data_IF_620580113310
#
_entry.id   IF_620580113310
#
_cell.length_a   1.000
_cell.length_b   1.000
_cell.length_c   1.000
_cell.angle_alpha   90.00
_cell.angle_beta   90.00
_cell.angle_gamma   90.00
#
_symmetry.space_group_name_H-M   'P 1'
#
loop_
_entity.id
_entity.type
_entity.pdbx_description
1 polymer ?
#
# COMPACT_ATOMS: atom_id res chain seq x y z
N UNK A 1 10.58 -14.12 -9.78
CA UNK A 1 11.47 -12.13 -9.84
C UNK A 1 11.17 -12.12 -8.90
N UNK A 2 12.06 -10.97 -8.10
CA UNK A 2 12.51 -10.29 -7.29
C UNK A 2 12.11 -8.27 -7.51
N UNK A 3 12.04 -8.44 -8.86
CA UNK A 3 12.27 -6.90 -9.20
C UNK A 3 11.72 -7.27 -10.67
N UNK A 4 11.51 -5.83 -10.93
CA UNK A 4 10.62 -5.94 -12.68
C UNK A 4 12.35 -5.33 -13.73
N UNK A 5 13.13 -5.08 -13.38
CA UNK A 5 14.42 -5.11 -13.82
C UNK A 5 14.80 -6.60 -14.45
N UNK A 6 14.48 -7.67 -13.14
CA UNK A 6 14.63 -8.83 -12.98
C UNK A 6 13.69 -9.48 -13.87
N UNK A 7 12.42 -8.94 -14.03
CA UNK A 7 11.34 -9.37 -15.29
C UNK A 7 12.13 -9.29 -16.78
N UNK A 8 12.39 -8.10 -16.68
CA UNK A 8 12.05 -7.46 -17.98
C UNK A 8 13.61 -8.04 -18.88
N UNK A 9 15.21 -7.98 -17.75
CA UNK A 9 16.15 -8.76 -18.05
C UNK A 9 15.94 -10.59 -18.26
N UNK A 10 14.29 -10.87 -18.33
CA UNK A 10 14.25 -12.17 -18.44
C UNK A 10 13.37 -12.00 -19.63
N UNK A 11 12.97 -11.41 -19.72
CA UNK A 11 12.02 -11.34 -21.41
C UNK A 11 12.90 -11.68 -22.56
N UNK A 12 13.88 -11.56 -22.82
CA UNK A 12 14.75 -11.49 -23.94
C UNK A 12 15.11 -13.61 -23.94
N UNK A 13 14.87 -13.92 -23.01
CA UNK A 13 15.44 -15.20 -22.45
C UNK A 13 14.93 -16.60 -22.34
N UNK A 14 13.24 -16.27 -21.61
CA UNK A 14 12.27 -17.17 -21.39
C UNK A 14 10.83 -16.71 -22.00
N UNK A 15 11.12 -17.89 -22.79
CA UNK A 15 9.84 -17.79 -23.79
C UNK A 15 8.28 -18.04 -23.25
N UNK A 16 8.29 -19.00 -21.96
CA UNK A 16 7.16 -18.97 -21.10
C UNK A 16 6.59 -17.24 -20.99
N UNK A 17 7.41 -16.51 -20.85
CA UNK A 17 6.93 -15.51 -20.21
C UNK A 17 6.67 -14.33 -21.91
N UNK A 18 7.18 -14.56 -22.83
CA UNK A 18 6.83 -13.98 -24.09
C UNK A 18 5.52 -14.17 -24.10
N UNK A 19 5.20 -15.54 -24.69
CA UNK A 19 4.26 -16.46 -24.80
C UNK A 19 2.90 -15.95 -23.48
N UNK A 20 3.20 -15.54 -22.85
CA UNK A 20 2.43 -15.51 -21.27
C UNK A 20 1.67 -13.68 -21.76
N UNK A 21 2.64 -12.93 -22.18
CA UNK A 21 2.39 -11.73 -22.70
C UNK A 21 1.88 -11.14 -23.99
N UNK A 22 1.88 -12.45 -25.20
CA UNK A 22 1.31 -12.56 -26.15
C UNK A 22 2.47 -11.64 -27.55
N UNK A 23 3.72 -11.47 -27.13
CA UNK A 23 4.68 -11.16 -27.79
C UNK A 23 5.54 -12.74 -28.30
N UNK A 24 5.70 -12.57 -29.82
CA UNK A 24 6.42 -13.52 -30.62
C UNK A 24 7.85 -13.79 -30.39
N UNK A 25 8.51 -14.52 -30.74
CA UNK A 25 10.09 -14.77 -30.55
C UNK A 25 11.13 -13.79 -31.12
N UNK A 26 10.64 -13.07 -32.06
CA UNK A 26 11.74 -11.88 -32.48
C UNK A 26 11.37 -10.56 -31.79
N UNK A 27 10.02 -10.48 -31.34
CA UNK A 27 9.34 -9.04 -30.70
C UNK A 27 10.49 -8.28 -30.38
N UNK A 28 10.58 -6.58 -30.12
CA UNK A 28 11.26 -6.00 -29.17
C UNK A 28 10.55 -5.83 -27.60
N UNK A 29 11.55 -6.60 -27.11
CA UNK A 29 11.09 -6.31 -25.61
C UNK A 29 10.90 -4.59 -24.64
N UNK A 30 10.14 -4.30 -24.05
CA UNK A 30 10.05 -2.95 -23.42
C UNK A 30 11.42 -2.28 -22.69
N UNK A 31 12.03 -1.52 -22.31
CA UNK A 31 12.75 -1.31 -21.40
C UNK A 31 12.48 -1.32 -20.23
N UNK A 32 13.01 -1.38 -18.82
CA UNK A 32 12.62 -1.65 -18.05
C UNK A 32 12.31 0.03 -16.63
N UNK A 33 12.99 0.81 -17.25
CA UNK A 33 12.80 2.05 -16.91
C UNK A 33 11.70 3.06 -17.81
N UNK A 34 11.23 1.99 -18.64
CA UNK A 34 10.01 3.12 -19.90
C UNK A 34 8.30 1.96 -19.19
N UNK A 35 9.18 0.07 -18.84
CA UNK A 35 8.46 -0.22 -18.30
C UNK A 35 7.91 0.12 -17.00
N UNK A 36 8.75 0.72 -15.95
CA UNK A 36 7.88 1.32 -14.26
C UNK A 36 6.89 2.43 -14.68
N UNK A 37 7.98 3.46 -15.74
CA UNK A 37 7.17 4.86 -15.66
C UNK A 37 5.71 4.43 -16.64
N UNK A 38 5.37 3.57 -17.33
CA UNK A 38 4.19 3.39 -18.20
C UNK A 38 3.16 2.73 -16.90
N UNK A 39 4.23 1.63 -16.52
CA UNK A 39 3.25 0.54 -15.31
C UNK A 39 2.23 1.66 -14.46
N UNK A 40 2.95 2.76 -14.03
CA UNK A 40 2.85 3.97 -12.78
C UNK A 40 1.92 4.50 -13.07
N UNK A 41 1.73 5.13 -14.88
CA UNK A 41 0.67 6.00 -15.18
C UNK A 41 -0.80 4.75 -15.84
N UNK A 42 -0.54 3.89 -16.10
CA UNK A 42 -1.42 2.72 -16.56
C UNK A 42 -2.24 2.12 -15.55
N UNK A 43 -1.28 1.64 -14.32
CA UNK A 43 -2.09 0.62 -13.24
C UNK A 43 -2.70 1.87 -11.95
N UNK A 44 -3.30 3.23 -12.59
CA UNK A 44 -4.06 4.17 -11.55
C UNK A 44 -5.59 3.47 -11.40
N UNK A 45 -5.81 3.86 -10.27
CA UNK A 45 -7.20 3.14 -10.23
C UNK A 45 -8.46 3.44 -11.64
N UNK A 46 -8.33 4.37 -11.89
CA UNK A 46 -9.30 4.92 -13.30
C UNK A 46 -9.04 4.14 -14.64
N UNK A 47 -7.97 4.20 -15.11
CA UNK A 47 -7.68 3.44 -15.89
C UNK A 47 -8.04 1.78 -16.24
N UNK A 48 -7.15 1.44 -14.74
CA UNK A 48 -7.49 0.05 -14.18
C UNK A 48 -8.81 -0.77 -14.43
N UNK A 49 -9.82 0.79 -14.37
CA UNK A 49 -11.19 0.57 -14.39
C UNK A 49 -11.57 0.91 -15.30
N UNK A 50 -11.24 1.57 -16.92
CA UNK A 50 -11.49 1.66 -17.94
C UNK A 50 -11.36 0.45 -18.96
N UNK A 51 -10.31 -0.39 -18.60
CA UNK A 51 -9.99 -0.97 -19.05
C UNK A 51 -10.32 -2.60 -18.81
N UNK A 52 -11.11 -2.99 -17.31
CA UNK A 52 -11.53 -3.91 -17.15
C UNK A 52 -13.15 -3.38 -17.82
N UNK A 53 -13.80 -2.91 -17.89
CA UNK A 53 -15.38 -2.58 -18.18
C UNK A 53 -15.15 -2.53 -19.63
N UNK A 54 -13.65 -2.24 -20.70
CA UNK A 54 -13.49 -2.19 -22.17
C UNK A 54 -13.59 -3.84 -22.11
N UNK A 55 -12.56 -4.97 -21.66
CA UNK A 55 -12.42 -6.05 -21.53
C UNK A 55 -13.78 -6.74 -21.61
N UNK A 56 -14.75 -6.42 -20.61
CA UNK A 56 -15.93 -6.73 -20.22
C UNK A 56 -16.88 -6.55 -21.07
N UNK A 57 -16.94 -5.34 -21.58
CA UNK A 57 -17.99 -5.32 -23.07
C UNK A 57 -17.54 -5.56 -24.15
N UNK A 58 -15.96 -6.41 -24.53
CA UNK A 58 -15.80 -7.42 -25.66
C UNK A 58 -16.81 -8.36 -26.14
N UNK A 59 -16.66 -8.32 -27.36
CA UNK A 59 -17.65 -9.42 -27.76
C UNK A 59 -17.76 -10.87 -27.58
N UNK A 60 -16.55 -10.97 -26.99
CA UNK A 60 -16.29 -12.44 -27.13
C UNK A 60 -16.39 -12.75 -25.48
N UNK A 61 -16.26 -11.50 -24.65
CA UNK A 61 -16.26 -12.08 -23.00
C UNK A 61 -17.81 -11.27 -22.53
N UNK A 62 -18.78 -10.71 -22.95
CA UNK A 62 -19.89 -10.18 -23.24
C UNK A 62 -21.22 -11.04 -22.65
N UNK A 63 -21.31 -12.17 -23.65
CA UNK A 63 -21.92 -12.97 -23.83
C UNK A 63 -21.66 -14.68 -22.77
N UNK A 64 -20.51 -14.51 -21.94
CA UNK A 64 -20.42 -15.25 -20.98
C UNK A 64 -20.54 -14.80 -19.73
N UNK A 65 -20.76 -13.61 -19.40
CA UNK A 65 -21.27 -12.80 -18.03
C UNK A 65 -22.94 -13.64 -17.92
N UNK A 66 -23.39 -13.57 -16.95
CA UNK A 66 -25.09 -13.78 -16.27
C UNK A 66 -25.65 -13.05 -15.47
N UNK A 67 -26.65 -12.54 -15.47
CA UNK A 67 -27.12 -11.56 -15.11
C UNK A 67 -27.82 -12.00 -13.86
N UNK A 68 -27.98 -13.51 -13.25
CA UNK A 68 -28.33 -13.95 -12.06
C UNK A 68 -26.93 -14.66 -11.13
N UNK A 69 -26.34 -14.85 -11.61
CA UNK A 69 -24.86 -15.92 -11.00
C UNK A 69 -23.60 -15.16 -10.13
N UNK A 70 -24.06 -14.24 -9.30
CA UNK A 70 -22.86 -13.38 -8.49
C UNK A 70 -22.45 -13.82 -7.33
N UNK A 71 -21.23 -13.52 -6.83
CA UNK A 71 -20.70 -13.30 -5.67
C UNK A 71 -20.26 -12.69 -5.50
N UNK A 72 -19.97 -11.62 -3.92
CA UNK A 72 -19.48 -10.88 -3.79
C UNK A 72 -18.38 -11.15 -2.30
N UNK A 73 -16.69 -11.48 -2.30
CA UNK A 73 -15.87 -11.83 -1.39
C UNK A 73 -14.99 -10.46 -0.86
N UNK A 74 -15.15 -10.58 0.53
CA UNK A 74 -14.20 -9.55 1.13
C UNK A 74 -12.86 -9.97 1.77
N UNK A 75 -12.11 -10.38 1.00
CA UNK A 75 -10.76 -10.87 1.09
C UNK A 75 -10.07 -9.52 2.09
N UNK A 76 -9.01 -10.07 2.51
CA UNK A 76 -8.14 -8.96 3.66
C UNK A 76 -6.92 -8.97 2.83
N UNK A 77 -6.46 -7.52 2.20
CA UNK A 77 -5.44 -7.01 1.59
C UNK A 77 -4.29 -6.79 2.92
N UNK A 78 -3.04 -6.99 2.82
CA UNK A 78 -2.29 -6.66 3.75
C UNK A 78 -1.63 -5.44 3.12
N UNK A 79 -1.51 -4.35 4.19
CA UNK A 79 -0.75 -3.06 3.82
C UNK A 79 0.68 -3.21 3.57
N UNK A 80 1.16 -2.62 3.10
CA UNK A 80 3.17 -2.11 2.95
C UNK A 80 3.40 -1.44 3.92
N UNK A 81 3.03 -1.78 5.42
CA UNK A 81 3.21 -1.48 6.56
C UNK A 81 3.54 -2.24 7.47
N UNK A 82 4.64 -1.24 8.28
CA UNK A 82 5.37 -2.86 9.48
C UNK A 82 4.52 -1.95 10.69
N UNK A 83 4.33 -2.94 11.66
CA UNK A 83 3.50 -2.44 12.96
C UNK A 83 4.32 -1.73 13.50
N UNK A 84 5.85 -1.12 13.36
CA UNK A 84 6.81 -0.20 13.95
C UNK A 84 6.63 1.02 13.23
N UNK A 85 5.62 1.24 12.25
CA UNK A 85 5.30 2.43 11.67
C UNK A 85 3.68 3.12 12.63
N UNK A 86 3.34 1.94 12.96
CA UNK A 86 1.54 2.27 13.94
C UNK A 86 1.70 2.97 14.87
N UNK A 87 1.54 4.10 15.18
CA UNK A 87 2.48 5.16 15.84
C UNK A 87 1.04 5.62 16.84
N UNK A 88 1.26 6.13 18.00
CA UNK A 88 -0.03 7.53 18.23
C UNK A 88 -0.62 8.79 17.81
N UNK A 89 -1.69 8.73 17.29
CA UNK A 89 -2.32 10.05 16.53
C UNK A 89 -1.98 11.05 17.54
N UNK A 90 -1.36 12.40 17.03
CA UNK A 90 -0.97 13.81 17.80
C UNK A 90 -2.25 14.08 18.51
N UNK A 91 -3.60 13.65 17.88
CA UNK A 91 -5.06 14.00 18.43
C UNK A 91 -5.62 13.65 19.77
N UNK A 92 -4.66 13.23 20.74
CA UNK A 92 -4.75 12.43 21.66
C UNK A 92 -3.60 13.55 22.93
N UNK A 93 -4.10 14.42 23.20
CA UNK A 93 -3.98 15.36 24.15
C UNK A 93 -3.86 14.78 25.50
N UNK A 94 -2.58 14.33 26.24
CA UNK A 94 -2.94 13.91 27.32
C UNK A 94 -3.60 14.49 28.29
N UNK A 95 -4.23 14.15 29.60
CA UNK A 95 -4.22 15.24 31.11
C UNK A 95 -2.75 15.89 30.80
N UNK A 96 -2.81 16.80 31.41
CA UNK A 96 -1.98 17.65 32.02
C UNK A 96 -1.58 17.13 33.59
N UNK A 97 -0.38 16.70 33.75
CA UNK A 97 0.07 16.49 34.85
C UNK A 97 0.97 17.98 35.78
N UNK A 98 0.18 18.66 36.38
CA UNK A 98 0.38 20.10 36.86
C UNK A 98 1.99 19.90 38.12
N UNK A 99 3.04 19.77 37.89
CA UNK A 99 3.81 20.16 39.24
C UNK A 99 5.42 19.66 38.59
N UNK A 100 6.39 20.37 38.67
CA UNK A 100 6.67 21.85 39.36
C UNK A 100 7.55 22.81 38.87
N UNK A 101 8.00 23.45 39.33
CA UNK A 101 8.77 24.72 38.60
C UNK A 101 10.69 25.08 38.81
N UNK A 102 10.87 25.70 38.17
CA UNK A 102 12.19 26.25 38.25
C UNK A 102 13.80 25.57 37.63
N UNK A 103 14.39 26.18 37.11
CA UNK A 103 14.48 27.59 36.90
C UNK A 103 16.12 27.89 36.10
N UNK A 104 16.63 28.78 35.19
CA UNK A 104 16.62 28.97 33.86
C UNK A 104 18.35 28.79 33.81
N UNK A 105 18.66 29.25 32.04
CA UNK A 105 20.07 28.88 31.95
C UNK A 105 21.39 30.19 31.86
N UNK A 106 22.43 29.52 31.62
CA UNK A 106 23.38 30.56 31.77
C UNK A 106 24.54 30.87 30.44
N UNK A 107 23.86 31.93 29.62
CA UNK A 107 25.44 32.64 29.17
C UNK A 107 25.64 32.14 27.78
N UNK A 108 26.55 33.43 26.95
CA UNK A 108 26.97 33.72 25.89
C UNK A 108 28.46 34.44 26.42
N UNK A 109 29.54 34.13 25.67
CA UNK A 109 30.71 34.75 24.77
C UNK A 109 31.60 34.00 24.16
N UNK A 110 32.24 33.79 23.54
CA UNK A 110 32.62 34.93 22.31
C UNK A 110 33.82 35.75 22.63
N UNK A 111 34.92 35.10 22.04
CA UNK A 111 36.21 36.35 21.85
C UNK A 111 36.82 34.87 20.52
N UNK A 112 37.47 35.96 19.60
CA UNK A 112 38.38 35.28 18.08
C UNK A 112 39.45 36.63 17.70
N UNK A 113 40.55 36.63 17.63
CA UNK A 113 41.15 35.43 16.50
C UNK A 113 42.96 35.34 16.97
N UNK A 114 43.13 34.46 16.15
CA UNK A 114 43.84 34.57 15.08
C UNK A 114 44.64 33.23 13.97
N UNK A 115 44.95 33.45 13.03
CA UNK A 115 45.12 32.49 11.68
C UNK A 115 46.25 32.99 10.97
N UNK A 116 47.52 32.04 10.44
CA UNK A 116 47.68 30.98 9.81
C UNK A 116 48.40 29.68 10.14
N UNK A 117 48.47 28.97 8.95
CA UNK A 117 47.95 28.51 7.69
C UNK A 117 47.90 26.67 8.12
N UNK A 118 48.18 25.66 6.27
CA UNK A 118 47.08 24.68 7.08
C UNK A 118 48.30 23.31 7.06
N UNK A 119 47.59 22.68 7.12
CA UNK A 119 47.90 20.98 7.04
C UNK A 119 47.23 20.08 6.90
N UNK A 120 47.05 18.95 5.85
CA UNK A 120 46.44 18.16 5.23
C UNK A 120 46.27 16.55 6.25
N UNK A 121 45.85 17.11 7.16
CA UNK A 121 45.40 15.86 8.46
C UNK A 121 43.99 15.23 7.85
N UNK A 122 44.04 13.93 7.85
CA UNK A 122 42.85 13.25 7.17
C UNK A 122 41.93 12.96 8.32
N UNK A 123 41.18 13.71 8.12
CA UNK A 123 39.96 13.51 9.92
C UNK A 123 39.06 12.50 9.04
N UNK A 124 39.32 11.46 10.26
CA UNK A 124 38.28 10.21 10.02
C UNK A 124 36.57 11.01 9.92
N UNK A 125 35.87 10.61 8.72
CA UNK A 125 34.83 10.59 8.25
C UNK A 125 34.03 10.42 9.34
N UNK A 126 32.98 11.48 10.13
CA UNK A 126 32.36 11.58 11.21
C UNK A 126 31.29 10.85 11.02
N UNK A 127 30.67 8.97 11.13
CA UNK A 127 30.32 8.48 10.86
C UNK A 127 28.47 8.96 11.69
N UNK A 128 27.82 9.58 11.37
CA UNK A 128 26.36 10.22 11.49
C UNK A 128 26.03 8.86 11.58
N UNK A 129 25.67 9.50 13.59
CA UNK A 129 24.95 8.05 14.44
C UNK A 129 23.74 7.62 13.14
N UNK A 130 23.45 6.11 12.40
CA UNK A 130 22.87 6.05 11.22
C UNK A 130 21.62 5.39 12.28
N UNK A 131 20.48 6.51 13.12
CA UNK A 131 19.43 6.10 13.75
C UNK A 131 19.04 4.58 13.30
N UNK A 132 19.11 3.71 14.18
CA UNK A 132 18.53 2.26 13.83
C UNK A 132 16.63 2.24 13.04
N UNK A 133 16.69 2.17 11.83
CA UNK A 133 15.26 2.27 11.09
C UNK A 133 14.55 0.75 11.59
N UNK A 134 15.61 -0.13 11.96
CA UNK A 134 14.51 -1.34 12.44
C UNK A 134 15.18 -1.58 14.41
N UNK A 135 15.30 -0.40 15.21
CA UNK A 135 15.19 -0.71 16.41
C UNK A 135 14.27 -1.37 17.11
N UNK A 136 14.39 -2.94 18.02
CA UNK A 136 13.93 -3.39 18.78
C UNK A 136 12.41 -2.08 19.31
N UNK A 137 11.21 -2.66 19.46
CA UNK A 137 10.56 -1.82 20.03
C UNK A 137 9.83 -2.84 21.46
N UNK A 138 9.76 -3.05 22.82
CA UNK A 138 8.58 -4.21 23.12
C UNK A 138 7.09 -3.54 22.65
N UNK A 139 6.06 -4.21 22.26
CA UNK A 139 4.79 -4.13 22.02
C UNK A 139 3.97 -4.89 23.56
N UNK A 140 4.44 -5.46 24.49
CA UNK A 140 3.51 -6.11 25.66
C UNK A 140 2.99 -4.87 26.73
N UNK A 141 1.74 -4.80 26.68
CA UNK A 141 1.23 -4.36 27.87
C UNK A 141 0.47 -2.98 26.80
N UNK A 142 0.81 -2.68 26.06
CA UNK A 142 0.28 -1.28 25.31
C UNK A 142 -0.56 -2.23 24.23
N UNK A 143 -2.29 -1.18 24.84
CA UNK A 143 -3.55 -1.26 23.77
C UNK A 143 -3.71 -0.67 22.87
N UNK A 144 -2.49 -0.90 21.86
CA UNK A 144 -2.96 -0.02 20.52
C UNK A 144 -3.91 -0.18 19.67
N UNK A 145 -4.74 0.56 19.12
CA UNK A 145 -5.86 0.71 18.60
C UNK A 145 -6.41 1.76 17.65
N UNK A 146 -6.94 1.46 16.25
CA UNK A 146 -7.50 2.27 15.33
C UNK A 146 -7.78 3.47 15.74
N UNK A 147 -8.29 3.78 17.20
CA UNK A 147 -8.74 4.98 17.47
C UNK A 147 -7.80 5.48 17.85
N UNK A 148 -6.93 5.60 18.73
CA UNK A 148 -5.67 5.86 19.17
C UNK A 148 -4.27 6.06 18.62
N UNK A 149 -4.11 4.87 17.60
CA UNK A 149 -2.89 4.90 16.73
C UNK A 149 -2.97 4.75 14.97
N UNK A 150 -2.47 5.11 13.95
CA UNK A 150 -2.37 4.70 12.97
C UNK A 150 -0.94 5.09 12.15
N UNK A 151 -0.79 4.37 11.42
CA UNK A 151 0.36 4.23 10.52
C UNK A 151 0.84 5.40 9.64
N UNK A 152 2.53 5.73 10.05
CA UNK A 152 2.97 6.95 9.65
C UNK A 152 3.33 6.69 8.37
N UNK A 153 3.79 5.42 7.49
CA UNK A 153 3.89 4.82 6.40
C UNK A 153 2.48 5.19 5.34
N UNK A 154 1.57 4.53 6.04
CA UNK A 154 -0.10 4.30 5.38
C UNK A 154 -1.07 4.60 6.24
N UNK A 155 -1.48 5.81 6.06
CA UNK A 155 -2.46 6.49 7.01
C UNK A 155 -3.62 5.32 7.38
N UNK A 156 -3.98 5.34 5.95
CA UNK A 156 -5.48 4.29 6.11
C UNK A 156 -5.25 2.83 5.93
N UNK A 157 -4.25 2.79 6.42
CA UNK A 157 -4.12 1.05 6.91
C UNK A 157 -4.51 0.59 8.31
N UNK A 158 -5.74 0.36 8.25
CA UNK A 158 -6.24 -0.26 9.87
C UNK A 158 -5.87 -1.33 10.45
N UNK A 159 -5.60 -1.61 11.54
CA UNK A 159 -5.15 -3.13 12.39
C UNK A 159 -6.54 -3.71 12.64
N UNK A 160 -5.95 -4.90 12.31
CA UNK A 160 -7.18 -5.88 12.30
C UNK A 160 -6.79 -7.43 12.65
N UNK A 161 -7.81 -8.28 12.89
CA UNK A 161 -7.57 -9.66 13.88
C UNK A 161 -8.31 -10.21 13.32
N UNK A 162 -7.92 -11.51 12.54
CA UNK A 162 -8.45 -12.34 11.67
C UNK A 162 -9.11 -13.23 12.60
N UNK A 163 -8.64 -13.83 13.62
CA UNK A 163 -9.19 -14.89 14.57
C UNK A 163 -8.62 -14.68 15.76
N UNK A 164 -9.16 -15.11 17.08
CA UNK A 164 -8.55 -15.64 18.41
C UNK A 164 -7.10 -16.23 17.98
N UNK A 165 -6.42 -15.95 18.78
CA UNK A 165 -4.71 -16.68 18.31
C UNK A 165 -3.58 -16.02 17.66
N UNK A 166 -4.67 -15.82 16.24
CA UNK A 166 -3.88 -15.01 15.45
C UNK A 166 -3.16 -13.68 15.72
N UNK A 167 -1.98 -12.85 15.81
CA UNK A 167 -1.25 -11.90 16.14
C UNK A 167 -2.12 -10.57 14.72
N UNK A 168 -2.38 -9.35 15.06
CA UNK A 168 -3.12 -7.89 14.33
C UNK A 168 -2.34 -7.75 13.17
N UNK A 169 -2.68 -7.27 12.11
CA UNK A 169 -1.77 -6.56 11.12
C UNK A 169 -2.73 -6.04 10.54
N UNK A 170 -1.56 -5.01 9.91
CA UNK A 170 -2.30 -3.61 9.47
C UNK A 170 -2.72 -4.04 7.69
N UNK A 171 -3.86 -3.63 7.63
CA UNK A 171 -4.52 -4.73 6.73
C UNK A 171 -5.71 -3.19 5.87
N UNK A 172 -6.19 -3.79 4.77
CA UNK A 172 -7.40 -3.34 4.08
C UNK A 172 -8.49 -4.24 3.77
N UNK A 173 -9.62 -3.92 3.05
CA UNK A 173 -10.58 -4.91 2.91
C UNK A 173 -10.54 -4.66 1.48
N UNK A 174 -10.19 -5.71 0.76
CA UNK A 174 -10.35 -5.84 -0.56
C UNK A 174 -12.00 -6.41 -1.22
N UNK A 175 -12.45 -5.90 -1.81
CA UNK A 175 -14.25 -6.46 -2.56
C UNK A 175 -13.64 -7.04 -3.80
N UNK A 176 -14.18 -8.39 -4.69
CA UNK A 176 -14.25 -8.56 -5.04
C UNK A 176 -15.84 -8.86 -5.77
N UNK A 177 -15.97 -8.25 -6.70
CA UNK A 177 -17.59 -8.76 -7.57
C UNK A 177 -17.29 -9.78 -8.63
N UNK A 178 -18.01 -10.97 -8.44
CA UNK A 178 -16.90 -12.07 -9.08
C UNK A 178 -18.53 -13.10 -9.81
N UNK A 179 -18.51 -13.19 -11.23
CA UNK A 179 -19.68 -13.90 -11.74
C UNK A 179 -19.49 -15.53 -11.75
N UNK A 180 -20.24 -16.08 -11.73
CA UNK A 180 -19.93 -17.37 -11.26
C UNK A 180 -19.67 -18.62 -11.89
N UNK A 181 -20.99 -18.08 -13.26
CA UNK A 181 -20.76 -19.03 -13.92
C UNK A 181 -20.04 -19.39 -15.52
N UNK A 182 -19.00 -18.26 -15.38
CA UNK A 182 -17.71 -18.24 -16.15
C UNK A 182 -16.33 -17.98 -15.34
N UNK A 183 -16.42 -17.73 -14.30
CA UNK A 183 -15.79 -17.44 -12.76
C UNK A 183 -15.01 -16.01 -13.27
N UNK A 184 -15.72 -14.86 -13.65
CA UNK A 184 -15.18 -13.51 -14.00
C UNK A 184 -14.85 -12.73 -13.29
N UNK A 185 -14.20 -11.95 -12.37
CA UNK A 185 -13.83 -10.95 -11.83
C UNK A 185 -14.80 -9.85 -12.62
N UNK A 186 -15.99 -8.82 -12.63
CA UNK A 186 -16.29 -7.81 -12.85
C UNK A 186 -16.05 -6.71 -12.21
N UNK A 187 -15.87 -6.47 -11.18
CA UNK A 187 -15.06 -5.43 -10.23
C UNK A 187 -14.48 -5.56 -8.94
N UNK A 188 -13.37 -4.79 -9.07
CA UNK A 188 -12.50 -5.33 -7.48
C UNK A 188 -12.14 -3.74 -6.78
N UNK A 189 -12.57 -3.63 -5.75
CA UNK A 189 -12.10 -2.34 -5.30
C UNK A 189 -11.37 -2.31 -3.60
N UNK A 190 -10.85 -1.56 -3.30
CA UNK A 190 -10.13 -1.42 -2.14
C UNK A 190 -10.74 -0.64 -1.00
N UNK A 191 -10.80 -0.91 0.43
CA UNK A 191 -11.38 0.24 1.19
C UNK A 191 -10.98 -0.04 2.65
N UNK A 192 -10.73 1.06 3.17
CA UNK A 192 -10.43 1.07 4.37
C UNK A 192 -11.10 -0.20 5.68
N UNK A 193 -10.57 -0.60 6.67
CA UNK A 193 -11.48 -1.81 7.70
C UNK A 193 -12.42 -0.90 8.70
N UNK A 194 -13.58 -0.75 8.04
CA UNK A 194 -14.43 0.10 9.03
C UNK A 194 -15.08 -0.80 9.59
N UNK A 195 -16.00 -0.62 11.04
CA UNK A 195 -16.73 -1.34 11.75
C UNK A 195 -18.03 -1.63 10.65
N UNK A 196 -18.51 -2.84 11.26
CA UNK A 196 -19.30 -3.70 10.11
C UNK A 196 -20.37 -3.40 9.22
N UNK A 197 -20.83 -2.40 9.35
CA UNK A 197 -21.90 -1.16 8.81
C UNK A 197 -21.22 -0.62 7.39
N UNK A 198 -19.99 -0.65 7.05
CA UNK A 198 -18.92 -0.12 6.05
C UNK A 198 -19.53 -1.47 4.77
N UNK A 199 -18.72 -2.13 5.40
CA UNK A 199 -19.07 -3.71 4.54
C UNK A 199 -20.28 -4.18 3.70
N UNK A 200 -21.83 -3.31 4.81
CA UNK A 200 -23.12 -3.51 3.75
C UNK A 200 -23.02 -2.15 2.59
N UNK A 201 -22.08 -1.09 3.18
CA UNK A 201 -22.96 -0.13 2.15
C UNK A 201 -22.04 -0.66 0.73
N UNK A 202 -20.87 -0.87 0.90
CA UNK A 202 -19.47 -1.43 -0.10
C UNK A 202 -20.70 -2.51 -0.90
N UNK A 203 -21.05 -3.48 -0.24
CA UNK A 203 -21.63 -4.74 -0.86
C UNK A 203 -23.03 -4.46 -1.50
N UNK A 204 -23.77 -3.19 -1.22
CA UNK A 204 -24.97 -2.56 -1.75
C UNK A 204 -24.67 -1.98 -2.95
N UNK A 205 -23.14 -0.84 -2.96
CA UNK A 205 -22.44 -0.42 -4.37
C UNK A 205 -22.28 -1.35 -5.26
N UNK A 206 -21.62 -2.41 -5.07
CA UNK A 206 -20.87 -3.61 -5.74
C UNK A 206 -22.31 -3.94 -6.90
N UNK A 207 -23.86 -4.35 -5.44
CA UNK A 207 -24.76 -4.97 -6.33
C UNK A 207 -25.43 -3.85 -7.32
N UNK A 208 -25.59 -2.57 -6.96
CA UNK A 208 -25.70 -1.79 -7.89
C UNK A 208 -24.53 -1.66 -8.92
N UNK A 209 -24.12 -1.93 -8.89
CA UNK A 209 -22.76 -2.33 -10.12
C UNK A 209 -23.34 -3.08 -10.69
N UNK A 210 -23.56 -4.57 -10.27
CA UNK A 210 -24.02 -5.70 -10.92
C UNK A 210 -25.07 -5.22 -11.52
N UNK A 211 -26.01 -4.68 -11.15
CA UNK A 211 -27.61 -3.90 -11.84
C UNK A 211 -27.02 -2.82 -12.91
N UNK A 212 -26.59 -1.97 -12.81
CA UNK A 212 -25.94 -1.19 -14.01
C UNK A 212 -25.26 -1.68 -15.01
N UNK A 213 -24.46 -2.82 -15.18
CA UNK A 213 -23.61 -3.61 -16.15
C UNK A 213 -24.41 -4.27 -16.57
N UNK A 214 -25.29 -5.30 -16.48
CA UNK A 214 -26.40 -5.80 -16.92
C UNK A 214 -27.37 -4.80 -17.47
N UNK A 215 -27.43 -3.85 -17.27
CA UNK A 215 -28.34 -2.80 -18.39
C UNK A 215 -27.97 -2.16 -18.72
N UNK A 216 -26.31 -2.03 -19.46
CA UNK A 216 -25.94 -1.27 -20.49
C UNK A 216 -25.17 -2.46 -21.32
N UNK A 217 -25.55 -3.70 -21.54
CA UNK A 217 -25.06 -4.38 -22.50
C UNK A 217 -26.34 -4.41 -23.39
#
# INVERSE_FOLDING_TARGET
MRSERQLMEQMPYNLLFRCFIGLGIDDPVWVSTVFTKNRDRLLTTEISRKVLAAVLAHREVAPLLSDEHFSVDGTLVKAWASMKSFQPKADVTPPADDGGPGDPPADRAADVPDQPQPEIETAPMTRLTRRDRNAEADFRGEKRSNATHASTTDPEARLYKKSAGTGAMLCFMGHTLMENRSGLIIQADLTQIEAVAGVYSINAKLSQGCQSAIQSG
#
